data_IF_912456219996
#
_entry.id   IF_912456219996
#
_cell.length_a   1.000
_cell.length_b   1.000
_cell.length_c   1.000
_cell.angle_alpha   90.00
_cell.angle_beta   90.00
_cell.angle_gamma   90.00
#
_symmetry.space_group_name_H-M   'P 1'
#
loop_
_entity.id
_entity.type
_entity.pdbx_description
1 polymer ?
#
# COMPACT_ATOMS: atom_id res chain seq x y z
N UNK A 1 -22.34 -82.34 -11.38
CA UNK A 1 -21.18 -81.94 -11.12
C UNK A 1 -20.66 -79.99 -12.24
N UNK A 2 -20.63 -79.47 -11.65
CA UNK A 2 -20.67 -77.61 -12.09
C UNK A 2 -19.80 -77.40 -11.80
N UNK A 3 -18.88 -77.05 -12.51
CA UNK A 3 -17.26 -76.81 -12.72
C UNK A 3 -17.40 -75.31 -12.59
N UNK A 4 -16.89 -73.84 -11.78
CA UNK A 4 -16.61 -73.04 -11.22
C UNK A 4 -15.82 -72.66 -11.79
N UNK A 5 -15.60 -71.62 -13.48
CA UNK A 5 -14.24 -71.32 -14.12
C UNK A 5 -14.41 -69.91 -12.97
N UNK A 6 -13.04 -69.88 -12.37
CA UNK A 6 -12.48 -68.55 -11.92
C UNK A 6 -12.44 -67.58 -13.19
N UNK A 7 -12.40 -66.26 -13.14
CA UNK A 7 -11.89 -65.13 -13.72
C UNK A 7 -11.03 -64.61 -13.27
N UNK A 8 -9.94 -64.33 -14.49
CA UNK A 8 -8.20 -64.10 -14.14
C UNK A 8 -8.38 -62.81 -13.80
N UNK A 9 -7.45 -62.40 -12.25
CA UNK A 9 -7.14 -61.43 -12.09
C UNK A 9 -6.67 -59.94 -12.75
N UNK A 10 -6.44 -59.99 -13.54
CA UNK A 10 -5.92 -58.92 -14.74
C UNK A 10 -6.67 -57.53 -14.90
N UNK A 11 -7.61 -57.35 -14.23
CA UNK A 11 -8.41 -55.90 -14.35
C UNK A 11 -8.19 -55.39 -13.07
N UNK A 12 -7.28 -55.24 -11.83
CA UNK A 12 -6.67 -54.61 -10.87
C UNK A 12 -5.27 -54.02 -11.62
N UNK A 13 -5.05 -54.53 -11.82
CA UNK A 13 -3.71 -53.71 -11.96
C UNK A 13 -3.55 -53.08 -13.26
N UNK A 14 -4.46 -52.74 -14.25
CA UNK A 14 -4.23 -51.58 -14.88
C UNK A 14 -4.81 -50.38 -14.34
N UNK A 15 -5.47 -50.40 -13.38
CA UNK A 15 -6.41 -49.34 -13.17
C UNK A 15 -4.93 -48.78 -11.61
N UNK A 16 -5.06 -49.34 -11.17
CA UNK A 16 -3.33 -48.87 -10.51
C UNK A 16 -2.60 -48.04 -11.12
N UNK A 17 -1.79 -48.76 -12.09
CA UNK A 17 -0.69 -48.02 -13.00
C UNK A 17 -1.61 -46.61 -13.48
N UNK A 18 -2.74 -46.79 -14.05
CA UNK A 18 -3.78 -45.16 -14.69
C UNK A 18 -3.56 -44.59 -13.27
N UNK A 19 -3.83 -45.12 -12.12
CA UNK A 19 -3.32 -44.00 -10.84
C UNK A 19 -2.55 -43.63 -10.42
N UNK A 20 -0.94 -44.27 -10.83
CA UNK A 20 0.52 -44.03 -10.41
C UNK A 20 0.70 -42.86 -11.47
N UNK A 21 0.58 -42.85 -12.55
CA UNK A 21 0.46 -42.49 -13.87
C UNK A 21 -0.12 -41.02 -13.58
N UNK A 22 -1.48 -40.64 -13.40
CA UNK A 22 -1.97 -39.37 -13.01
C UNK A 22 -1.18 -38.68 -11.85
N UNK A 23 -0.65 -39.29 -10.82
CA UNK A 23 -0.20 -38.63 -9.52
C UNK A 23 0.94 -38.01 -10.41
N UNK A 24 2.18 -38.74 -10.91
CA UNK A 24 3.39 -38.22 -11.40
C UNK A 24 2.87 -37.31 -12.60
N UNK A 25 1.70 -37.08 -13.33
CA UNK A 25 1.66 -35.89 -14.21
C UNK A 25 1.13 -34.54 -13.65
N UNK A 26 0.44 -34.75 -12.53
CA UNK A 26 0.20 -33.78 -11.46
C UNK A 26 1.18 -33.27 -10.75
N UNK A 27 2.30 -34.17 -10.19
CA UNK A 27 3.72 -33.51 -9.77
C UNK A 27 4.44 -32.91 -10.94
N UNK A 28 4.11 -33.09 -11.78
CA UNK A 28 4.86 -32.55 -13.02
C UNK A 28 4.22 -31.31 -13.26
N UNK A 29 3.15 -31.03 -13.28
CA UNK A 29 2.80 -29.47 -13.31
C UNK A 29 2.72 -29.26 -12.50
N UNK A 30 2.48 -29.52 -11.08
CA UNK A 30 2.87 -28.50 -10.27
C UNK A 30 4.55 -28.01 -10.30
N UNK A 31 5.26 -29.00 -10.30
CA UNK A 31 6.63 -28.64 -10.76
C UNK A 31 6.95 -27.36 -11.56
N UNK A 32 6.56 -27.30 -12.53
CA UNK A 32 6.75 -26.99 -13.80
C UNK A 32 5.76 -25.21 -13.66
N UNK A 33 4.83 -25.23 -12.65
CA UNK A 33 4.46 -24.20 -12.05
C UNK A 33 4.90 -23.15 -10.99
N UNK A 34 5.97 -23.61 -10.38
CA UNK A 34 6.73 -23.52 -9.26
C UNK A 34 8.17 -23.25 -10.23
N UNK A 35 8.75 -23.78 -11.81
CA UNK A 35 9.69 -23.55 -12.27
C UNK A 35 9.82 -22.12 -12.67
N UNK A 36 8.15 -21.54 -13.28
CA UNK A 36 8.85 -20.38 -13.58
C UNK A 36 8.52 -19.54 -12.51
N UNK A 37 9.80 -18.46 -11.92
CA UNK A 37 10.00 -17.65 -11.54
C UNK A 37 9.25 -16.21 -12.20
N UNK A 38 7.64 -15.74 -11.84
CA UNK A 38 7.56 -14.51 -12.24
C UNK A 38 8.57 -13.55 -11.85
N UNK A 39 9.70 -13.22 -12.19
CA UNK A 39 10.12 -11.54 -11.92
C UNK A 39 9.18 -11.02 -12.23
N UNK A 40 8.05 -10.65 -11.14
CA UNK A 40 7.28 -9.44 -11.32
C UNK A 40 7.35 -8.14 -11.31
N UNK A 41 7.85 -7.33 -12.31
CA UNK A 41 8.44 -6.42 -12.14
C UNK A 41 6.99 -5.56 -12.27
N UNK A 42 6.42 -5.73 -10.89
CA UNK A 42 5.62 -4.42 -10.24
C UNK A 42 5.85 -3.02 -10.41
N UNK A 43 6.71 -2.56 -11.11
CA UNK A 43 6.60 -1.30 -11.48
C UNK A 43 5.98 -0.70 -12.51
N UNK A 44 5.17 -0.44 -12.79
CA UNK A 44 4.80 0.22 -13.20
C UNK A 44 5.51 1.72 -13.56
N UNK A 45 6.08 2.05 -14.67
CA UNK A 45 6.39 2.99 -14.97
C UNK A 45 5.36 4.18 -14.56
N UNK A 46 4.80 5.31 -13.80
CA UNK A 46 3.96 5.84 -13.37
C UNK A 46 3.65 7.08 -14.37
N UNK A 47 3.07 7.78 -15.51
CA UNK A 47 3.14 8.74 -15.85
C UNK A 47 1.56 9.19 -15.13
N UNK A 48 2.38 10.37 -14.74
CA UNK A 48 0.98 11.08 -13.81
C UNK A 48 0.00 11.60 -15.28
N UNK A 49 -1.02 11.64 -15.12
CA UNK A 49 -2.48 11.87 -15.93
C UNK A 49 -3.37 12.13 -14.68
N UNK A 50 -3.47 12.11 -13.38
CA UNK A 50 -4.10 12.24 -12.52
C UNK A 50 -4.47 13.36 -12.34
N UNK A 51 -3.52 14.30 -12.31
CA UNK A 51 -3.80 15.57 -11.20
C UNK A 51 -2.32 16.53 -12.31
N UNK A 52 -2.88 18.11 -11.99
CA UNK A 52 -1.81 18.70 -12.31
C UNK A 52 -1.30 19.85 -11.63
N UNK A 53 -0.22 20.98 -11.37
CA UNK A 53 0.06 21.70 -10.93
C UNK A 53 -0.99 22.83 -10.89
N UNK A 54 -1.07 23.12 -9.87
CA UNK A 54 -2.16 24.10 -9.45
C UNK A 54 -3.59 23.88 -9.00
N UNK A 55 -3.86 22.24 -8.54
CA UNK A 55 -4.69 22.05 -8.65
C UNK A 55 -5.37 22.17 -7.28
N UNK A 56 -6.41 22.39 -6.52
CA UNK A 56 -7.17 22.64 -5.70
C UNK A 56 -8.37 22.10 -5.40
N UNK A 57 -8.44 21.04 -4.38
CA UNK A 57 -9.72 20.15 -4.64
C UNK A 57 -10.09 20.54 -2.86
N UNK A 58 -11.61 21.20 -2.78
CA UNK A 58 -12.18 20.77 -0.86
C UNK A 58 -12.69 19.63 -1.00
N UNK A 59 -12.80 19.37 0.20
CA UNK A 59 -13.60 18.54 1.01
C UNK A 59 -14.40 18.65 1.69
N UNK A 60 -15.85 18.28 1.97
CA UNK A 60 -16.15 18.42 3.57
C UNK A 60 -16.41 17.06 4.04
N UNK A 61 -15.96 17.02 5.54
CA UNK A 61 -15.88 15.76 5.91
C UNK A 61 -17.19 15.61 7.00
N UNK A 62 -17.69 14.57 6.72
CA UNK A 62 -18.87 14.16 7.93
C UNK A 62 -18.55 13.04 8.43
N UNK A 63 -19.77 12.81 9.53
CA UNK A 63 -19.29 12.28 10.23
C UNK A 63 -20.34 11.18 10.38
N UNK A 64 -20.40 10.04 9.99
CA UNK A 64 -21.53 8.64 10.02
C UNK A 64 -21.24 7.86 11.36
N UNK A 65 -22.40 7.69 12.13
CA UNK A 65 -23.02 7.48 13.06
C UNK A 65 -24.27 6.44 13.01
N UNK A 66 -24.18 5.35 12.49
CA UNK A 66 -25.88 4.93 12.32
C UNK A 66 -26.68 5.61 11.14
N UNK A 67 -27.53 6.48 11.51
CA UNK A 67 -28.73 7.30 10.81
C UNK A 67 -27.86 8.84 10.98
N UNK A 68 -27.04 9.07 11.75
CA UNK A 68 -26.80 10.32 11.95
C UNK A 68 -25.13 10.62 11.02
N UNK A 69 -25.80 11.72 10.16
CA UNK A 69 -24.68 12.16 9.23
C UNK A 69 -24.48 13.92 9.72
N UNK A 70 -23.43 14.35 10.02
CA UNK A 70 -23.01 15.41 10.47
C UNK A 70 -22.25 15.96 10.17
N UNK A 71 -21.73 17.19 9.52
CA UNK A 71 -20.78 17.47 8.74
C UNK A 71 -19.69 18.55 10.27
N UNK A 72 -18.35 17.84 9.97
CA UNK A 72 -17.33 17.75 11.41
C UNK A 72 -16.34 18.45 11.07
N UNK A 73 -15.87 19.21 9.78
CA UNK A 73 -14.78 19.90 9.22
C UNK A 73 -14.71 19.82 8.19
N UNK A 74 -13.50 20.49 7.51
CA UNK A 74 -13.22 20.54 5.83
C UNK A 74 -11.57 20.07 5.73
N UNK A 75 -11.32 19.44 4.37
CA UNK A 75 -10.21 19.17 4.42
C UNK A 75 -10.03 19.97 2.77
N UNK A 76 -8.67 20.27 2.76
CA UNK A 76 -8.23 20.59 1.26
C UNK A 76 -6.76 20.35 0.44
N UNK A 77 -6.31 20.12 -0.78
CA UNK A 77 -5.81 18.98 -0.91
C UNK A 77 -5.20 20.32 -2.01
N UNK A 78 -3.79 20.54 -2.30
CA UNK A 78 -3.69 21.49 -3.09
C UNK A 78 -2.33 20.62 -3.82
N UNK A 79 -1.92 20.53 -4.62
CA UNK A 79 -0.83 19.97 -5.72
C UNK A 79 -0.36 21.11 -6.35
N UNK A 80 1.23 21.17 -6.63
CA UNK A 80 1.65 21.87 -7.00
C UNK A 80 3.32 22.00 -7.86
N UNK A 81 3.46 22.01 -9.15
CA UNK A 81 5.02 22.26 -9.12
C UNK A 81 6.29 22.94 -8.51
N UNK A 82 7.43 21.85 -7.59
CA UNK A 82 8.33 22.51 -7.31
C UNK A 82 9.62 21.84 -7.25
N UNK A 83 10.77 21.41 -6.95
CA UNK A 83 11.59 21.64 -7.03
C UNK A 83 11.97 20.60 -5.81
N UNK A 84 13.22 19.24 -5.70
CA UNK A 84 13.47 18.83 -4.59
C UNK A 84 15.20 17.97 -4.78
N UNK A 85 16.28 18.98 -4.60
CA UNK A 85 17.37 18.48 -4.57
C UNK A 85 17.83 18.89 -6.07
N UNK A 86 17.27 19.94 -6.87
CA UNK A 86 17.11 20.20 -8.24
C UNK A 86 16.62 19.13 -9.40
N UNK A 87 16.30 18.49 -8.71
CA UNK A 87 15.08 17.30 -9.61
C UNK A 87 13.72 17.87 -9.39
N UNK A 88 13.11 18.00 -10.50
CA UNK A 88 11.55 18.43 -11.07
C UNK A 88 10.68 17.38 -10.19
N UNK A 89 9.91 18.26 -9.27
CA UNK A 89 8.83 17.49 -8.48
C UNK A 89 7.59 17.72 -8.02
N UNK A 90 6.22 17.39 -7.88
CA UNK A 90 5.33 17.84 -7.21
C UNK A 90 5.08 18.07 -5.75
N UNK A 91 4.87 19.09 -5.44
CA UNK A 91 4.19 19.15 -3.77
C UNK A 91 2.62 19.02 -3.51
N UNK A 92 2.38 17.70 -3.04
CA UNK A 92 1.01 17.84 -2.85
C UNK A 92 0.91 18.60 -0.70
N UNK A 93 -0.33 18.90 -0.71
CA UNK A 93 -0.60 19.47 1.02
C UNK A 93 -1.54 19.18 0.88
N UNK A 94 -1.76 18.37 1.94
CA UNK A 94 -3.24 18.49 2.98
C UNK A 94 -3.73 18.53 4.35
N UNK A 95 -4.34 19.75 4.17
CA UNK A 95 -5.15 20.34 5.51
C UNK A 95 -6.16 19.63 5.64
N UNK A 96 -6.67 19.17 7.04
CA UNK A 96 -7.68 18.61 7.32
C UNK A 96 -7.72 18.93 9.08
N UNK A 97 -9.19 20.05 9.04
CA UNK A 97 -9.32 20.40 10.09
C UNK A 97 -10.98 20.57 10.65
N UNK A 98 -11.31 20.14 11.92
CA UNK A 98 -12.61 20.16 11.91
C UNK A 98 -13.50 21.39 12.54
N UNK A 99 -14.69 21.38 12.28
CA UNK A 99 -15.60 22.60 13.11
C UNK A 99 -15.46 23.07 14.33
N UNK A 100 -15.51 24.25 14.60
CA UNK A 100 -15.63 24.44 16.10
C UNK A 100 -16.45 23.58 17.24
N UNK A 101 -18.07 23.33 16.10
CA UNK A 101 -18.68 22.08 17.36
C UNK A 101 -18.40 20.60 17.37
N UNK A 102 -17.84 20.40 16.20
CA UNK A 102 -16.70 19.18 16.43
C UNK A 102 -15.35 18.95 16.96
N UNK A 103 -15.01 20.69 17.45
CA UNK A 103 -13.61 20.57 18.14
C UNK A 103 -14.27 20.23 20.03
N UNK A 104 -15.09 20.49 20.16
CA UNK A 104 -15.92 19.79 21.35
C UNK A 104 -15.56 18.46 21.98
N UNK A 105 -15.94 17.36 20.75
CA UNK A 105 -15.74 16.66 20.78
C UNK A 105 -14.20 15.96 20.43
N UNK A 106 -13.60 16.02 19.49
CA UNK A 106 -12.43 15.61 18.66
C UNK A 106 -11.85 16.88 17.98
N UNK A 107 -10.97 17.37 18.48
CA UNK A 107 -10.45 18.53 17.91
C UNK A 107 -9.42 17.77 17.25
N UNK A 108 -9.53 18.07 15.43
CA UNK A 108 -8.68 17.56 14.21
C UNK A 108 -8.10 18.97 14.25
N UNK A 109 -6.32 19.11 13.63
CA UNK A 109 -5.54 19.73 12.76
C UNK A 109 -4.43 18.97 12.47
N UNK A 110 -4.66 18.45 11.44
CA UNK A 110 -4.32 17.85 10.45
C UNK A 110 -3.06 18.29 9.35
N UNK A 111 -1.82 18.43 9.14
CA UNK A 111 -1.42 18.94 7.81
C UNK A 111 -0.57 17.81 7.62
N UNK A 112 -0.88 17.37 6.28
CA UNK A 112 0.16 16.38 5.31
C UNK A 112 0.78 17.18 4.42
N UNK A 113 2.40 17.00 3.93
CA UNK A 113 3.30 17.27 2.74
C UNK A 113 4.03 15.82 2.27
N UNK A 114 3.31 15.90 0.60
CA UNK A 114 4.06 14.47 0.52
C UNK A 114 5.06 15.63 -0.91
N UNK A 115 5.98 14.76 -0.93
CA UNK A 115 6.94 15.14 -2.35
C UNK A 115 7.45 14.39 -3.09
N UNK A 116 7.19 14.68 -4.68
CA UNK A 116 7.17 12.85 -5.33
C UNK A 116 7.99 13.57 -6.77
N UNK A 117 8.87 13.17 -7.16
CA UNK A 117 9.13 13.34 -8.40
C UNK A 117 8.11 13.39 -9.96
N UNK A 118 8.45 13.80 -10.76
CA UNK A 118 7.26 13.80 -12.04
C UNK A 118 6.87 11.85 -12.69
N UNK A 119 7.78 11.35 -11.84
CA UNK A 119 7.47 9.59 -11.72
C UNK A 119 6.96 9.23 -11.08
N UNK A 120 5.94 9.82 -9.94
CA UNK A 120 5.40 9.89 -8.52
C UNK A 120 6.24 9.07 -7.65
N UNK A 121 7.63 8.82 -8.02
CA UNK A 121 8.60 8.43 -6.76
C UNK A 121 8.11 9.24 -5.74
N UNK A 122 8.11 8.57 -4.61
CA UNK A 122 7.90 9.30 -3.15
C UNK A 122 9.71 9.93 -2.91
N UNK A 123 9.80 11.12 -2.42
CA UNK A 123 11.06 11.67 -1.74
C UNK A 123 10.87 12.19 -0.34
N UNK A 124 10.05 13.01 -0.30
CA UNK A 124 9.83 13.42 1.20
C UNK A 124 8.44 13.24 1.95
N UNK A 125 7.58 12.74 2.73
CA UNK A 125 6.51 12.95 3.55
C UNK A 125 6.82 13.65 5.16
N UNK A 126 6.28 14.18 5.25
CA UNK A 126 5.52 15.00 6.31
C UNK A 126 4.13 14.87 6.92
N UNK A 127 3.53 14.58 8.07
CA UNK A 127 2.35 14.31 8.75
C UNK A 127 2.69 15.23 10.42
N UNK A 128 1.62 16.28 10.30
CA UNK A 128 1.71 17.40 11.36
C UNK A 128 0.04 16.89 11.96
N UNK A 129 0.16 15.88 13.32
CA UNK A 129 -1.05 16.15 13.73
C UNK A 129 -1.95 16.46 14.90
N UNK A 130 -2.97 17.36 15.26
CA UNK A 130 -2.82 17.29 16.22
C UNK A 130 -4.73 17.11 16.17
N UNK A 131 -4.87 15.66 17.23
CA UNK A 131 -5.55 15.08 17.34
C UNK A 131 -6.75 14.69 18.96
N UNK A 132 -7.17 15.33 19.16
CA UNK A 132 -7.28 15.49 20.86
C UNK A 132 -6.10 16.48 21.48
N UNK A 133 -6.31 15.42 22.87
CA UNK A 133 -5.03 16.58 23.18
C UNK A 133 -3.33 15.79 22.60
N UNK A 134 -3.72 14.52 21.61
CA UNK A 134 -1.80 14.39 21.25
C UNK A 134 -1.77 15.31 20.04
N UNK A 135 -0.06 15.50 20.08
CA UNK A 135 0.66 16.00 18.47
C UNK A 135 1.42 15.38 18.40
N UNK A 136 1.81 15.29 17.04
CA UNK A 136 2.82 13.76 16.59
C UNK A 136 2.83 14.83 15.60
N UNK A 137 4.23 14.77 14.88
CA UNK A 137 4.88 14.71 13.83
C UNK A 137 5.87 14.29 13.24
N UNK A 138 5.22 13.04 11.98
CA UNK A 138 5.76 12.29 11.38
C UNK A 138 6.88 12.76 9.80
N UNK A 139 7.70 12.44 10.23
CA UNK A 139 8.48 12.81 8.63
C UNK A 139 9.39 11.64 8.39
N UNK A 140 8.84 10.99 6.92
CA UNK A 140 9.69 10.43 6.05
C UNK A 140 10.63 10.70 5.22
N UNK A 141 11.83 10.31 4.40
CA UNK A 141 12.99 10.49 3.53
C UNK A 141 13.06 9.45 2.84
N UNK A 142 13.04 9.06 1.57
CA UNK A 142 13.53 8.44 0.90
C UNK A 142 14.27 8.15 -0.56
N UNK A 143 14.74 7.72 -0.27
CA UNK A 143 16.14 7.60 -1.34
C UNK A 143 16.20 6.22 -1.86
N UNK A 144 16.97 6.20 -3.29
CA UNK A 144 16.38 5.18 -4.05
C UNK A 144 18.26 4.78 -4.69
N UNK A 145 18.66 3.84 -4.54
CA UNK A 145 20.31 3.23 -4.89
C UNK A 145 20.39 1.63 -5.40
N UNK A 146 20.84 1.62 -6.02
CA UNK A 146 21.10 -0.05 -6.34
C UNK A 146 19.49 -1.03 -6.34
N UNK A 147 18.22 -0.23 -7.36
CA UNK A 147 17.35 -0.80 -7.27
C UNK A 147 16.55 -1.32 -5.02
N UNK A 148 17.38 -0.27 -4.91
CA UNK A 148 16.45 -0.55 -3.58
C UNK A 148 16.24 0.79 -3.03
N UNK A 149 14.84 0.94 -2.47
CA UNK A 149 14.49 1.97 -1.81
C UNK A 149 14.22 1.77 -0.20
N UNK A 150 15.23 3.27 0.20
CA UNK A 150 16.13 3.57 1.90
C UNK A 150 14.66 4.25 2.38
N UNK A 151 14.60 4.35 3.19
CA UNK A 151 13.95 4.81 4.01
C UNK A 151 14.25 5.69 5.55
N UNK A 152 14.19 6.68 5.84
CA UNK A 152 14.61 7.63 7.16
C UNK A 152 13.31 8.00 7.48
N UNK A 153 13.19 7.57 8.89
CA UNK A 153 11.36 7.51 8.88
C UNK A 153 11.74 8.57 10.86
N UNK A 154 11.28 9.34 11.11
CA UNK A 154 11.18 10.35 12.58
C UNK A 154 9.77 10.80 12.50
N UNK A 155 9.75 10.27 14.04
CA UNK A 155 8.57 10.42 14.59
C UNK A 155 8.69 11.84 16.06
N UNK A 156 8.08 12.95 16.40
CA UNK A 156 8.51 13.44 17.37
C UNK A 156 7.06 13.61 18.07
N UNK A 157 6.79 13.29 19.25
CA UNK A 157 5.42 13.64 20.48
C UNK A 157 5.22 15.06 20.56
N UNK A 158 4.60 15.57 21.01
CA UNK A 158 4.26 16.76 22.41
C UNK A 158 4.96 16.86 23.69
N UNK A 159 5.82 15.72 24.34
CA UNK A 159 6.49 15.32 25.07
C UNK A 159 8.07 15.79 24.77
N UNK A 160 8.39 15.46 23.38
CA UNK A 160 9.86 15.94 22.61
C UNK A 160 10.28 14.56 22.65
N UNK A 161 9.53 13.61 22.98
CA UNK A 161 9.85 11.93 22.53
C UNK A 161 10.49 11.65 21.33
N UNK A 162 11.53 11.74 20.55
CA UNK A 162 11.82 11.08 19.19
C UNK A 162 12.01 9.94 19.26
N UNK A 163 11.34 9.15 18.01
CA UNK A 163 11.57 7.55 17.56
C UNK A 163 11.88 8.13 15.83
N UNK A 164 13.23 7.09 15.74
CA UNK A 164 14.07 7.61 14.52
C UNK A 164 13.77 5.95 13.98
N UNK A 165 13.64 5.43 12.34
CA UNK A 165 13.74 4.27 11.64
C UNK A 165 14.51 4.37 10.53
N UNK A 166 15.08 3.31 10.18
CA UNK A 166 15.42 3.03 8.86
C UNK A 166 15.59 1.81 8.78
N UNK A 167 14.54 1.57 7.18
CA UNK A 167 14.84 0.57 6.66
C UNK A 167 14.91 0.79 5.40
N UNK A 168 15.24 -0.51 4.67
CA UNK A 168 15.10 -0.58 2.99
C UNK A 168 14.22 -1.67 2.53
N UNK A 169 13.72 -1.32 1.16
CA UNK A 169 12.80 -2.40 0.60
C UNK A 169 13.18 -2.52 -0.80
N UNK A 170 13.22 -3.40 -1.71
CA UNK A 170 13.20 -3.92 -2.71
C UNK A 170 12.73 -3.20 -3.95
N UNK A 171 13.17 -2.02 -4.60
CA UNK A 171 12.44 -1.12 -5.58
C UNK A 171 11.59 -2.11 -6.50
#
# INVERSE_FOLDING_TARGET
>A
MKTRRKRPEIVKTQTVAAAIRRKEWICLIIALLFAFPSSGNAQCEAKNDAFKSGEHVMYELYFNWKFIWKKVGLASLTTNSTTYHSEPAYRVNLLAISSKEADFFFKMRDTLTSVMTEKLEPRYFRKGAEEGKRYTVDEARFSFRNGMCYVNQKRVRKDGITFSFFGSLPK
#
